data_IF_816028483315
#
_entry.id   IF_816028483315
#
_cell.length_a   1.000
_cell.length_b   1.000
_cell.length_c   1.000
_cell.angle_alpha   90.00
_cell.angle_beta   90.00
_cell.angle_gamma   90.00
#
_symmetry.space_group_name_H-M   'P 1'
#
loop_
_entity.id
_entity.type
_entity.pdbx_description
1 polymer ?
#
# COMPACT_ATOMS: atom_id res chain seq x y z
N UNK A 1 4.49 2.47 -29.42
CA UNK A 1 3.07 2.89 -28.52
C UNK A 1 4.16 3.26 -27.43
N UNK A 2 4.32 4.11 -27.09
CA UNK A 2 5.14 5.15 -25.56
C UNK A 2 3.75 4.23 -24.46
N UNK A 3 3.98 3.44 -23.70
CA UNK A 3 3.06 2.99 -22.85
C UNK A 3 3.62 4.29 -21.64
N UNK A 4 2.70 5.26 -21.64
CA UNK A 4 2.55 5.72 -19.96
C UNK A 4 2.83 5.21 -18.88
N UNK A 5 4.28 5.30 -18.41
CA UNK A 5 4.06 4.74 -17.06
C UNK A 5 3.29 4.52 -15.93
N UNK A 6 2.29 4.27 -15.40
CA UNK A 6 0.82 4.66 -14.59
C UNK A 6 2.28 4.50 -13.23
N UNK A 7 1.97 6.43 -13.07
CA UNK A 7 2.45 7.10 -12.01
C UNK A 7 1.79 6.78 -11.13
N UNK A 8 2.04 6.23 -9.70
CA UNK A 8 1.32 5.88 -8.66
C UNK A 8 1.18 6.86 -8.01
N UNK A 9 0.68 8.22 -7.67
CA UNK A 9 0.66 9.80 -6.60
C UNK A 9 0.19 9.18 -5.49
N UNK A 10 1.40 9.08 -4.42
CA UNK A 10 0.84 8.87 -2.89
C UNK A 10 1.44 10.26 -2.58
N UNK A 11 0.52 10.84 -1.14
CA UNK A 11 0.82 11.81 -0.65
C UNK A 11 2.27 11.42 0.81
N UNK A 12 2.92 12.24 1.31
CA UNK A 12 3.88 11.74 2.20
C UNK A 12 3.30 10.92 3.09
N UNK A 13 2.09 10.72 3.38
CA UNK A 13 1.27 10.00 4.71
C UNK A 13 1.32 8.64 4.27
N UNK A 14 0.07 8.64 2.68
CA UNK A 14 0.40 7.43 2.52
C UNK A 14 1.33 6.18 2.23
N UNK A 15 2.43 7.48 1.71
CA UNK A 15 3.87 6.52 1.27
C UNK A 15 4.20 5.94 2.57
N UNK A 16 4.28 6.95 3.78
CA UNK A 16 4.83 6.63 5.32
C UNK A 16 4.12 5.32 5.76
N UNK A 17 2.57 5.28 5.54
CA UNK A 17 1.75 4.28 6.34
C UNK A 17 2.07 3.03 5.34
N UNK A 18 1.98 3.12 4.13
CA UNK A 18 2.56 1.88 3.17
C UNK A 18 3.30 0.89 3.59
N UNK A 19 4.82 1.86 4.24
CA UNK A 19 5.92 1.09 4.78
C UNK A 19 5.52 0.21 6.07
N UNK A 20 4.65 0.52 6.85
CA UNK A 20 4.21 -0.42 7.76
C UNK A 20 3.09 -1.58 7.18
N UNK A 21 3.01 -2.20 6.10
CA UNK A 21 2.18 -2.56 5.73
C UNK A 21 2.98 -4.17 5.04
N UNK A 22 2.38 -4.99 5.73
CA UNK A 22 0.85 -5.59 6.17
C UNK A 22 1.00 -5.20 8.09
N UNK A 23 0.08 -5.20 8.76
CA UNK A 23 0.37 -4.20 10.29
C UNK A 23 0.91 -5.90 11.14
N UNK A 24 1.79 -5.52 11.40
CA UNK A 24 2.45 -6.30 12.51
C UNK A 24 2.61 -6.15 13.94
N UNK A 25 2.33 -7.44 15.37
CA UNK A 25 2.09 -6.84 16.33
C UNK A 25 3.27 -5.99 16.81
N UNK A 26 2.65 -4.68 17.50
CA UNK A 26 3.71 -3.96 18.15
C UNK A 26 4.08 -2.66 16.95
N UNK A 27 3.50 -3.29 15.54
CA UNK A 27 4.36 -2.25 14.79
C UNK A 27 2.64 -1.04 14.46
N UNK A 28 3.12 -0.22 13.96
CA UNK A 28 2.37 0.97 13.50
C UNK A 28 0.89 0.44 13.04
N UNK A 29 -0.44 1.08 13.58
CA UNK A 29 -1.72 0.70 13.19
C UNK A 29 -1.78 1.96 12.12
N UNK A 30 -2.15 1.55 11.17
CA UNK A 30 -2.74 2.11 10.05
C UNK A 30 -4.01 2.82 9.74
N UNK A 31 -4.38 3.75 9.12
CA UNK A 31 -6.14 4.15 10.00
C UNK A 31 -6.42 3.57 8.92
N UNK A 32 -7.43 2.86 8.40
CA UNK A 32 -8.31 2.30 8.20
C UNK A 32 -9.04 3.52 6.42
N UNK A 33 -9.19 4.66 6.63
CA UNK A 33 -9.00 5.30 5.48
C UNK A 33 -7.76 5.04 4.51
N UNK A 34 -7.11 5.41 5.07
CA UNK A 34 -5.72 5.14 3.86
C UNK A 34 -5.13 3.76 3.76
N UNK A 35 -5.30 2.12 4.54
CA UNK A 35 -5.95 1.49 3.93
C UNK A 35 -6.59 1.17 3.13
N UNK A 36 -7.90 1.78 2.89
CA UNK A 36 -8.99 1.29 1.63
C UNK A 36 -8.33 2.01 0.42
N UNK A 37 -7.76 3.64 0.52
CA UNK A 37 -6.75 4.17 -0.24
C UNK A 37 -5.72 3.88 -0.97
N UNK A 38 -5.02 2.68 -0.18
CA UNK A 38 -3.86 1.93 -0.66
C UNK A 38 -4.45 1.02 -1.59
N UNK A 39 -5.34 -0.34 -0.73
CA UNK A 39 -6.61 -0.81 -1.44
C UNK A 39 -6.90 -0.16 -3.04
N UNK A 40 -7.12 0.41 -2.92
CA UNK A 40 -8.03 1.17 -4.07
C UNK A 40 -6.98 1.45 -5.35
N UNK A 41 -5.36 2.08 -5.02
CA UNK A 41 -4.47 1.73 -5.63
C UNK A 41 -3.52 0.62 -6.35
N UNK A 42 -4.33 -0.78 -5.58
CA UNK A 42 -3.90 -1.72 -6.01
C UNK A 42 -2.61 -2.31 -5.10
N UNK A 43 -1.68 -1.31 -4.42
CA UNK A 43 -0.78 -1.14 -3.48
C UNK A 43 -0.82 -2.30 -2.43
N UNK A 44 -2.05 -3.01 -1.74
CA UNK A 44 -2.44 -4.04 -0.81
C UNK A 44 -3.77 -4.41 -1.46
N UNK A 45 -3.72 -5.74 -0.72
CA UNK A 45 -5.31 -6.54 -0.91
C UNK A 45 -6.47 -5.77 -0.36
N UNK A 46 -7.20 -6.99 -0.47
CA UNK A 46 -8.69 -6.83 -0.13
C UNK A 46 -8.28 -7.52 0.86
N UNK A 47 -9.00 -7.05 2.46
CA UNK A 47 -8.84 -7.97 3.70
C UNK A 47 -9.11 -9.23 3.51
N UNK A 48 -7.93 -9.87 4.26
CA UNK A 48 -8.24 -11.17 4.04
C UNK A 48 -8.82 -11.61 5.20
N UNK A 49 -8.67 -13.55 5.17
CA UNK A 49 -9.69 -13.97 6.37
C UNK A 49 -9.76 -13.51 8.04
N UNK A 50 -8.33 -13.57 8.06
CA UNK A 50 -7.95 -12.61 9.22
C UNK A 50 -8.22 -11.11 9.48
N UNK A 51 -8.91 -10.34 8.46
CA UNK A 51 -8.87 -8.97 8.56
C UNK A 51 -8.12 -8.07 8.01
N UNK A 52 -6.87 -8.30 8.00
CA UNK A 52 -5.46 -8.11 8.24
C UNK A 52 -5.62 -8.04 6.08
N UNK A 53 -4.72 -6.80 6.08
CA UNK A 53 -4.46 -6.55 4.64
C UNK A 53 -2.71 -6.41 3.84
N UNK A 54 -2.86 -7.58 3.00
CA UNK A 54 -1.84 -7.64 2.70
C UNK A 54 -0.89 -7.07 1.56
N UNK A 55 0.44 -7.06 1.63
CA UNK A 55 1.43 -5.89 0.76
C UNK A 55 1.18 -6.55 -0.93
N UNK A 56 0.90 -6.28 -2.50
CA UNK A 56 1.08 -6.60 -3.13
C UNK A 56 2.27 -6.61 -3.89
N UNK A 57 2.37 -7.25 -4.94
CA UNK A 57 3.51 -7.33 -5.64
C UNK A 57 4.06 -5.41 -6.07
N UNK A 58 2.95 -4.90 -6.32
CA UNK A 58 3.34 -2.82 -6.94
C UNK A 58 3.28 -2.89 -5.77
N UNK A 59 2.71 -2.69 -4.69
CA UNK A 59 2.64 -1.79 -3.01
C UNK A 59 4.35 -2.21 -2.64
N UNK A 60 5.12 -3.40 -2.78
CA UNK A 60 6.02 -3.86 -2.47
C UNK A 60 7.25 -2.92 -3.30
N UNK A 61 7.16 -2.88 -4.46
CA UNK A 61 7.92 -2.02 -5.51
C UNK A 61 7.78 -0.73 -5.23
N UNK A 62 6.54 0.11 -4.90
CA UNK A 62 6.53 1.44 -4.57
C UNK A 62 7.23 1.44 -2.96
N UNK A 63 6.90 0.73 -2.07
CA UNK A 63 7.46 0.70 -1.27
C UNK A 63 8.91 1.38 -0.93
N UNK A 64 9.31 -0.03 -1.56
CA UNK A 64 11.26 0.25 -2.10
C UNK A 64 11.41 1.37 -3.17
N UNK A 65 10.56 2.32 -3.66
CA UNK A 65 10.65 3.37 -4.66
C UNK A 65 11.55 2.50 -5.44
N UNK A 66 11.02 1.74 -6.17
CA UNK A 66 11.60 1.09 -7.53
C UNK A 66 11.09 1.74 -8.62
N UNK A 67 9.53 2.10 -8.59
CA UNK A 67 8.88 2.89 -9.69
C UNK A 67 8.12 4.14 -8.91
#
# INVERSE_FOLDING_TARGET
MSQEVPTVHLTPEERDHLWYMPQQPGGRIVPEPIQQRLQDLGLVTAPLADGQRGITVLGDKVRRGVI
#
